data_IF_190676860216
#
_entry.id   IF_190676860216
#
_cell.length_a   1.000
_cell.length_b   1.000
_cell.length_c   1.000
_cell.angle_alpha   90.00
_cell.angle_beta   90.00
_cell.angle_gamma   90.00
#
_symmetry.space_group_name_H-M   'P 1'
#
loop_
_entity.id
_entity.type
_entity.pdbx_description
1 polymer ?
#
# COMPACT_ATOMS: atom_id res chain seq x y z
N UNK A 1 -2.11 -22.03 -4.24
CA UNK A 1 -1.69 -21.02 -3.79
C UNK A 1 -3.24 -20.98 -3.05
N UNK A 2 -3.00 -21.05 -1.52
CA UNK A 2 -4.81 -20.66 -0.87
C UNK A 2 -5.36 -19.37 -0.89
N UNK A 3 -7.03 -20.07 -1.31
CA UNK A 3 -7.63 -18.59 -1.53
C UNK A 3 -8.66 -17.62 0.23
N UNK A 4 -8.61 -17.01 0.08
CA UNK A 4 -9.11 -16.11 1.09
C UNK A 4 -10.27 -16.92 1.58
N UNK A 5 -11.10 -17.39 -0.05
CA UNK A 5 -12.61 -17.64 0.36
C UNK A 5 -12.65 -18.76 1.25
N UNK A 6 -12.19 -19.73 0.92
CA UNK A 6 -11.70 -20.89 1.23
C UNK A 6 -11.74 -21.24 2.84
N UNK A 7 -11.09 -19.92 3.40
CA UNK A 7 -10.96 -19.67 4.68
C UNK A 7 -12.47 -19.12 5.70
N UNK A 8 -13.13 -18.33 4.84
CA UNK A 8 -13.99 -17.38 4.96
C UNK A 8 -15.27 -18.58 5.05
N UNK A 9 -15.17 -19.77 4.05
CA UNK A 9 -16.40 -20.44 4.03
C UNK A 9 -16.40 -21.57 5.20
N UNK A 10 -15.55 -21.49 5.51
CA UNK A 10 -15.00 -22.10 7.22
C UNK A 10 -15.59 -21.33 8.36
N UNK A 11 -15.89 -20.06 7.92
CA UNK A 11 -16.33 -19.14 9.28
C UNK A 11 -17.69 -19.11 8.92
N UNK A 12 -18.04 -18.80 10.78
CA UNK A 12 -19.58 -18.05 11.09
C UNK A 12 -19.71 -16.58 10.36
N UNK A 13 -20.79 -16.76 8.72
CA UNK A 13 -21.17 -15.73 8.06
C UNK A 13 -21.50 -14.11 9.31
N UNK A 14 -21.45 -14.14 10.54
CA UNK A 14 -22.51 -12.51 11.29
C UNK A 14 -21.63 -13.00 11.74
N UNK A 15 -20.27 -13.50 12.37
CA UNK A 15 -18.92 -13.13 12.95
C UNK A 15 -17.91 -12.37 12.13
N UNK A 16 -17.37 -10.94 12.96
CA UNK A 16 -16.52 -10.10 12.56
C UNK A 16 -15.16 -11.16 12.27
N UNK A 17 -14.61 -10.79 11.50
CA UNK A 17 -13.45 -11.59 10.49
C UNK A 17 -11.92 -10.67 11.62
N UNK A 18 -11.22 -11.81 12.06
CA UNK A 18 -10.07 -11.34 12.47
C UNK A 18 -8.68 -11.28 10.96
N UNK A 19 -8.76 -10.28 10.69
CA UNK A 19 -7.64 -10.40 9.19
C UNK A 19 -6.46 -10.71 9.47
N UNK A 20 -5.55 -10.75 11.04
CA UNK A 20 -4.91 -10.65 11.25
C UNK A 20 -4.59 -12.20 11.41
N UNK A 21 -5.53 -12.73 11.99
CA UNK A 21 -5.10 -14.71 12.27
C UNK A 21 -6.01 -15.03 10.88
N UNK A 22 -6.25 -14.52 9.85
CA UNK A 22 -6.48 -14.99 8.66
C UNK A 22 -4.86 -14.93 7.84
N UNK A 23 -4.17 -13.62 7.74
CA UNK A 23 -2.98 -13.50 7.19
C UNK A 23 -2.26 -14.57 8.04
N UNK A 24 -2.24 -15.27 9.18
CA UNK A 24 -1.25 -15.79 10.03
C UNK A 24 -1.23 -17.27 9.57
N UNK A 25 -2.94 -17.61 8.95
CA UNK A 25 -3.27 -18.98 8.86
C UNK A 25 -2.83 -19.16 7.59
N UNK A 26 -2.93 -18.46 6.65
CA UNK A 26 -2.51 -18.54 4.97
C UNK A 26 -0.79 -18.61 4.58
N UNK A 27 0.12 -17.68 5.81
CA UNK A 27 1.42 -17.68 5.94
C UNK A 27 1.74 -18.97 6.58
N UNK A 28 1.14 -19.81 7.55
CA UNK A 28 2.05 -20.96 7.88
C UNK A 28 1.56 -21.83 7.35
N UNK A 29 0.21 -22.07 5.92
CA UNK A 29 0.15 -23.01 4.67
C UNK A 29 1.25 -22.51 3.46
N UNK A 30 1.83 -21.44 3.66
CA UNK A 30 2.53 -21.08 2.60
C UNK A 30 4.28 -22.24 2.61
N UNK A 31 4.18 -21.73 4.14
CA UNK A 31 5.64 -22.09 5.25
C UNK A 31 5.65 -23.66 5.33
N UNK A 32 4.39 -24.09 5.59
CA UNK A 32 4.26 -26.11 5.76
C UNK A 32 4.60 -26.30 3.82
N UNK A 33 3.55 -25.72 2.84
CA UNK A 33 3.83 -25.87 1.65
C UNK A 33 5.06 -25.62 0.62
N UNK A 34 6.07 -24.97 1.73
CA UNK A 34 7.28 -24.56 1.24
C UNK A 34 7.27 -23.43 -0.58
N UNK A 35 6.55 -22.81 -0.43
CA UNK A 35 5.96 -21.61 -1.56
C UNK A 35 5.77 -20.76 -1.08
N UNK A 36 6.52 -19.89 -1.36
CA UNK A 36 6.53 -18.17 -1.37
C UNK A 36 5.85 -17.44 -2.56
N UNK A 37 4.17 -16.86 -2.18
CA UNK A 37 4.10 -16.67 -3.25
C UNK A 37 4.57 -14.91 -3.32
N UNK A 38 4.39 -14.43 -5.12
CA UNK A 38 4.36 -12.99 -5.34
C UNK A 38 3.39 -12.35 -4.96
N UNK A 39 3.79 -11.14 -4.50
CA UNK A 39 2.58 -9.95 -3.93
C UNK A 39 3.10 -8.92 -4.40
N UNK A 40 1.84 -8.26 -5.23
CA UNK A 40 2.25 -6.20 -5.54
C UNK A 40 1.45 -6.04 -4.29
N UNK A 41 2.02 -5.44 -3.69
CA UNK A 41 1.55 -4.57 -2.34
C UNK A 41 1.49 -2.96 -2.74
N UNK A 42 0.32 -2.26 -2.15
CA UNK A 42 -0.50 -1.18 -2.54
C UNK A 42 0.20 -0.33 -1.23
N UNK A 43 1.36 0.64 -1.95
CA UNK A 43 1.83 1.32 -0.86
C UNK A 43 1.39 2.97 -1.21
N UNK A 44 1.15 3.70 -0.42
CA UNK A 44 1.03 5.39 -0.72
C UNK A 44 1.80 6.19 0.18
N UNK A 45 2.74 5.74 0.85
CA UNK A 45 3.62 6.49 1.95
C UNK A 45 4.90 5.24 2.09
N UNK A 46 5.90 6.06 2.55
CA UNK A 46 7.03 4.92 2.97
C UNK A 46 6.89 4.43 4.53
N UNK A 47 5.85 4.63 5.60
CA UNK A 47 5.66 4.64 6.80
C UNK A 47 4.68 3.79 6.80
N UNK A 48 4.19 3.19 5.76
CA UNK A 48 2.90 2.15 5.23
C UNK A 48 3.69 0.97 4.66
N UNK A 49 4.56 1.26 4.26
CA UNK A 49 5.52 -0.45 3.95
C UNK A 49 6.35 -0.81 5.09
N UNK A 50 6.66 0.12 6.30
CA UNK A 50 7.42 -0.11 7.35
C UNK A 50 7.44 -1.77 7.69
N UNK A 51 6.50 -1.49 8.61
CA UNK A 51 6.22 -3.42 9.19
C UNK A 51 5.60 -3.87 8.50
N UNK A 52 4.75 -4.06 7.90
CA UNK A 52 4.53 -4.34 6.50
C UNK A 52 5.20 -5.27 5.64
N UNK A 53 6.51 -4.91 5.26
CA UNK A 53 7.90 -5.24 4.38
C UNK A 53 8.33 -6.15 5.32
N UNK A 54 8.87 -5.95 6.74
CA UNK A 54 9.21 -6.73 7.94
C UNK A 54 8.62 -7.78 8.19
N UNK A 55 7.47 -7.55 7.66
CA UNK A 55 6.49 -9.18 8.42
C UNK A 55 6.50 -10.17 7.28
N UNK A 56 6.22 -9.40 5.38
CA UNK A 56 6.03 -10.03 4.86
C UNK A 56 6.88 -10.95 4.09
N UNK A 57 8.25 -10.03 4.48
CA UNK A 57 9.07 -10.96 3.53
C UNK A 57 9.92 -11.72 4.27
N UNK A 58 9.50 -12.20 5.50
CA UNK A 58 9.45 -13.56 5.22
C UNK A 58 8.95 -14.63 5.12
N UNK A 59 7.88 -14.44 4.50
CA UNK A 59 7.08 -15.67 3.91
C UNK A 59 6.83 -15.52 2.05
N UNK A 60 6.95 -14.34 1.78
CA UNK A 60 6.33 -14.13 0.06
C UNK A 60 7.41 -13.13 -0.56
N UNK A 61 7.74 -13.28 -1.51
CA UNK A 61 8.34 -11.68 -2.46
C UNK A 61 7.31 -10.92 -2.88
N UNK A 62 7.92 -9.90 -2.47
CA UNK A 62 7.05 -8.49 -2.41
C UNK A 62 7.49 -7.17 -3.60
N UNK A 63 6.53 -6.95 -4.15
CA UNK A 63 6.63 -6.02 -4.94
C UNK A 63 6.23 -4.64 -4.80
N UNK A 64 6.55 -3.42 -4.33
CA UNK A 64 6.06 -2.64 -3.63
C UNK A 64 5.10 -1.85 -4.99
N UNK A 65 3.51 -1.45 -5.08
CA UNK A 65 3.64 -0.79 -6.32
C UNK A 65 2.66 0.56 -5.19
N UNK A 66 3.56 1.77 -5.91
CA UNK A 66 2.92 2.69 -5.13
C UNK A 66 1.84 3.89 -6.41
N UNK A 67 1.08 3.93 -5.57
CA UNK A 67 -0.12 3.65 -6.27
C UNK A 67 -0.85 4.76 -5.39
N UNK A 68 -1.11 6.17 -6.06
CA UNK A 68 -2.21 6.91 -5.01
C UNK A 68 -2.34 8.42 -5.89
N UNK A 69 -3.19 8.63 -7.02
CA UNK A 69 -3.46 9.44 -7.57
C UNK A 69 -4.19 10.34 -6.47
N UNK A 70 -4.67 10.43 -5.88
CA UNK A 70 -5.88 11.24 -4.87
C UNK A 70 -4.32 12.09 -4.35
N UNK A 71 -2.66 12.04 -3.97
CA UNK A 71 -2.35 12.52 -2.96
C UNK A 71 -2.10 14.25 -3.88
N UNK A 72 -2.10 15.33 -3.22
CA UNK A 72 -2.05 16.40 -3.90
C UNK A 72 -1.61 16.92 -2.57
N UNK A 73 -0.35 18.20 -3.23
CA UNK A 73 0.07 18.48 -4.40
C UNK A 73 0.52 17.57 -5.37
N UNK A 74 0.94 17.58 -6.81
CA UNK A 74 1.76 16.34 -7.24
C UNK A 74 3.29 16.35 -6.70
N UNK A 75 3.32 17.47 -6.13
CA UNK A 75 5.14 17.78 -6.03
C UNK A 75 5.06 16.56 -4.79
N UNK A 76 4.12 16.29 -3.72
CA UNK A 76 4.20 15.82 -2.26
C UNK A 76 3.91 14.14 -3.23
N UNK A 77 3.45 13.79 -4.00
CA UNK A 77 3.05 12.67 -4.75
C UNK A 77 4.70 12.08 -5.25
N UNK A 78 5.18 12.65 -5.43
CA UNK A 78 6.92 12.92 -5.82
C UNK A 78 7.80 12.39 -4.75
N UNK A 79 7.23 13.12 -3.80
CA UNK A 79 8.37 13.13 -2.28
C UNK A 79 8.03 12.03 -1.93
N UNK A 80 6.99 11.55 -1.78
CA UNK A 80 6.01 10.15 -1.12
C UNK A 80 6.72 8.80 -2.03
N UNK A 81 6.85 9.18 -3.30
CA UNK A 81 7.35 7.87 -3.97
C UNK A 81 8.71 7.99 -3.77
N UNK A 82 9.47 8.44 -3.73
CA UNK A 82 11.08 8.82 -3.54
C UNK A 82 11.35 8.69 -2.16
N UNK A 83 10.49 8.82 -1.02
CA UNK A 83 10.67 8.52 0.29
C UNK A 83 10.68 6.73 0.36
N UNK A 84 9.42 6.14 -0.39
CA UNK A 84 9.38 5.00 -0.56
C UNK A 84 10.48 4.18 -1.24
N UNK A 85 10.41 4.87 -2.03
CA UNK A 85 11.58 3.63 -3.05
C UNK A 85 13.12 4.14 -1.77
N UNK A 86 13.66 5.03 -1.49
CA UNK A 86 14.75 5.04 -0.92
C UNK A 86 14.51 4.51 0.66
N UNK A 87 12.99 4.02 1.38
CA UNK A 87 13.34 2.92 1.93
C UNK A 87 13.13 2.03 1.85
N UNK A 88 12.80 1.57 0.58
CA UNK A 88 13.13 -0.12 0.14
C UNK A 88 14.53 -0.53 -0.20
N UNK A 89 15.14 0.70 -0.59
CA UNK A 89 16.45 0.20 -1.22
C UNK A 89 17.34 0.40 0.24
N UNK A 90 17.04 1.12 1.56
CA UNK A 90 17.55 0.82 2.55
C UNK A 90 17.13 -0.32 3.50
N UNK A 91 15.80 -1.04 3.18
CA UNK A 91 15.42 -1.54 4.29
C UNK A 91 15.71 -3.32 3.20
N UNK A 92 16.01 -3.74 1.93
CA UNK A 92 16.90 -4.15 1.19
C UNK A 92 18.21 -4.76 1.46
N UNK A 93 19.17 -3.17 1.47
CA UNK A 93 20.90 -3.31 1.45
C UNK A 93 20.68 -3.64 2.96
N UNK A 94 19.88 -3.68 4.46
CA UNK A 94 20.06 -3.82 5.99
C UNK A 94 19.59 -5.31 5.84
N UNK A 95 18.55 -5.77 5.67
CA UNK A 95 18.19 -7.21 5.60
C UNK A 95 18.78 -8.03 4.73
N UNK A 96 19.21 -8.02 3.29
CA UNK A 96 19.58 -8.85 2.33
C UNK A 96 18.10 -8.98 1.62
N UNK A 97 17.40 -8.43 2.07
CA UNK A 97 15.94 -8.68 1.05
C UNK A 97 16.17 -8.34 -0.60
N UNK A 98 14.57 -8.70 -1.07
CA UNK A 98 14.87 -8.17 -2.72
C UNK A 98 13.61 -7.72 -3.35
N UNK A 99 13.11 -6.51 -2.46
CA UNK A 99 11.58 -5.97 -2.38
C UNK A 99 12.00 -4.93 -3.89
N UNK A 100 11.06 -5.24 -4.71
CA UNK A 100 10.36 -4.47 -5.70
C UNK A 100 9.99 -3.28 -5.80
N UNK A 101 10.18 -2.34 -6.80
CA UNK A 101 9.62 -1.22 -6.60
C UNK A 101 8.81 -0.61 -7.84
N UNK A 102 7.48 0.00 -8.07
CA UNK A 102 6.89 -0.36 -9.14
C UNK A 102 5.69 0.77 -8.42
N UNK A 103 5.91 2.49 -9.47
CA UNK A 103 5.03 3.62 -9.36
C UNK A 103 4.11 3.29 -10.39
N UNK A 104 3.48 4.00 -10.24
CA UNK A 104 2.04 3.83 -11.03
C UNK A 104 1.89 5.40 -11.58
N UNK A 105 1.11 5.50 -12.66
CA UNK A 105 0.96 6.57 -13.19
C UNK A 105 -0.11 7.54 -12.13
N UNK A 106 0.08 8.89 -12.19
CA UNK A 106 -0.34 10.00 -11.62
C UNK A 106 -1.09 10.79 -12.08
N UNK A 107 -2.36 10.18 -12.03
CA UNK A 107 -3.65 10.35 -13.04
C UNK A 107 -4.42 11.08 -11.88
N UNK A 108 -4.63 12.23 -11.43
CA UNK A 108 -5.51 12.58 -10.45
C UNK A 108 -7.11 13.32 -11.10
N UNK A 109 -7.11 13.36 -12.12
CA UNK A 109 -8.60 13.49 -13.00
C UNK A 109 -9.56 12.16 -13.01
N UNK A 110 -8.69 10.87 -12.82
CA UNK A 110 -9.78 9.41 -12.95
C UNK A 110 -9.98 9.48 -11.57
N UNK A 111 -9.07 9.95 -10.19
CA UNK A 111 -9.44 9.71 -8.92
C UNK A 111 -10.65 11.00 -9.05
N UNK A 112 -10.88 12.11 -9.41
CA UNK A 112 -12.24 13.31 -9.36
C UNK A 112 -12.86 12.78 -9.58
N UNK A 113 -13.50 11.92 -10.52
CA UNK A 113 -14.47 11.51 -11.47
C UNK A 113 -14.54 10.22 -10.35
N UNK A 114 -14.31 9.49 -9.76
CA UNK A 114 -14.62 8.63 -9.05
C UNK A 114 -15.51 9.25 -7.42
N UNK A 115 -14.94 10.28 -6.94
CA UNK A 115 -15.54 10.63 -5.59
C UNK A 115 -16.62 11.76 -6.44
N UNK A 116 -16.81 11.81 -7.38
CA UNK A 116 -18.00 13.47 -7.97
C UNK A 116 -19.25 12.92 -7.16
N UNK A 117 -19.39 13.77 -6.12
CA UNK A 117 -20.97 13.47 -5.19
C UNK A 117 -20.43 13.07 -4.11
N UNK A 118 -19.92 13.18 -3.59
CA UNK A 118 -18.74 13.11 -2.30
C UNK A 118 -17.86 13.61 -1.97
N UNK A 119 -17.52 15.14 -2.36
CA UNK A 119 -16.42 15.86 -1.90
C UNK A 119 -16.95 16.69 -0.45
N UNK A 120 -17.67 16.29 -0.31
CA UNK A 120 -18.09 16.83 1.32
C UNK A 120 -18.48 15.65 2.42
N UNK A 121 -18.45 14.81 1.71
CA UNK A 121 -18.00 13.41 3.10
C UNK A 121 -16.49 13.99 4.03
N UNK A 122 -16.98 13.53 5.28
CA UNK A 122 -15.42 13.20 5.83
C UNK A 122 -14.70 12.52 5.94
N UNK A 123 -13.28 12.59 6.26
CA UNK A 123 -12.95 11.77 6.27
C UNK A 123 -12.58 10.52 7.00
N UNK A 124 -12.73 9.36 6.16
CA UNK A 124 -13.42 7.97 6.76
C UNK A 124 -14.82 7.52 6.17
N UNK A 125 -15.33 7.99 5.71
CA UNK A 125 -17.06 8.46 5.56
C UNK A 125 -17.14 7.58 4.22
N UNK A 126 -17.70 7.74 3.10
CA UNK A 126 -18.21 6.83 1.71
C UNK A 126 -16.98 7.34 0.68
N UNK A 127 -16.57 8.72 0.52
CA UNK A 127 -15.20 8.87 -0.07
C UNK A 127 -14.34 8.38 0.25
N UNK A 128 -13.81 7.60 1.59
CA UNK A 128 -12.59 7.10 1.87
C UNK A 128 -13.20 5.63 0.96
N UNK A 129 -14.17 4.65 1.23
CA UNK A 129 -14.37 3.66 0.62
C UNK A 129 -14.39 3.33 -0.75
N UNK A 130 -14.78 4.62 -1.46
CA UNK A 130 -14.03 4.64 -3.47
C UNK A 130 -12.48 4.61 -3.45
N UNK A 131 -12.69 5.67 -2.59
CA UNK A 131 -10.31 5.71 -2.66
C UNK A 131 -10.00 4.44 -2.49
N UNK A 132 -10.06 3.50 -1.26
CA UNK A 132 -9.54 2.16 -1.26
C UNK A 132 -10.01 1.59 -2.55
N UNK A 133 -10.96 1.46 -2.79
CA UNK A 133 -11.49 0.50 -4.33
C UNK A 133 -11.07 0.84 -5.44
N UNK A 134 -11.26 2.60 -5.67
CA UNK A 134 -10.07 2.96 -6.89
C UNK A 134 -8.54 2.84 -6.77
N UNK A 135 -8.17 2.36 -5.50
CA UNK A 135 -6.70 2.26 -5.40
C UNK A 135 -6.55 0.34 -5.73
N UNK A 136 -7.41 -0.17 -4.85
CA UNK A 136 -7.18 -1.73 -5.16
C UNK A 136 -7.62 -2.36 -6.32
N UNK A 137 -8.40 -1.87 -7.15
CA UNK A 137 -9.01 -1.99 -8.61
C UNK A 137 -7.58 -2.11 -9.09
N UNK A 138 -7.15 -0.62 -9.14
CA UNK A 138 -5.78 -0.55 -10.19
C UNK A 138 -4.50 -1.64 -9.97
N UNK A 139 -4.55 -1.76 -8.39
CA UNK A 139 -3.72 -2.81 -8.36
C UNK A 139 -4.12 -3.95 -8.44
N UNK A 140 -4.84 -4.70 -8.59
CA UNK A 140 -5.21 -6.07 -9.09
C UNK A 140 -5.61 -5.91 -10.52
N UNK A 141 -5.70 -5.38 -11.06
CA UNK A 141 -5.59 -4.67 -12.56
C UNK A 141 -3.64 -5.04 -12.80
N UNK A 142 -3.00 -4.39 -12.01
CA UNK A 142 -2.25 -4.47 -12.52
C UNK A 142 -0.94 -6.08 -11.97
N UNK A 143 -1.87 -6.40 -11.11
CA UNK A 143 -1.55 -7.79 -10.37
C UNK A 143 -1.88 -9.22 -11.56
N UNK A 144 -2.76 -8.83 -12.24
CA UNK A 144 -3.41 -9.79 -13.45
C UNK A 144 -2.25 -9.85 -14.59
N UNK A 145 -2.14 -8.08 -14.73
CA UNK A 145 -1.17 -7.91 -15.87
C UNK A 145 0.47 -8.36 -15.48
N UNK A 146 0.82 -8.50 -14.41
CA UNK A 146 1.94 -8.88 -14.31
C UNK A 146 1.82 -10.60 -13.66
N UNK A 147 0.94 -11.25 -13.63
CA UNK A 147 0.75 -12.46 -13.03
C UNK A 147 0.94 -12.86 -11.65
N UNK A 148 0.95 -12.06 -11.03
CA UNK A 148 0.73 -11.74 -9.51
C UNK A 148 0.33 -13.25 -8.76
N UNK A 149 0.74 -13.43 -7.83
CA UNK A 149 -0.65 -14.69 -7.19
C UNK A 149 -1.14 -13.69 -6.37
N UNK A 150 -0.89 -12.69 -5.15
CA UNK A 150 -1.81 -11.82 -4.67
C UNK A 150 -1.64 -10.28 -5.49
N UNK A 151 -2.70 -9.62 -4.63
CA UNK A 151 -2.83 -8.16 -4.26
C UNK A 151 -3.05 -7.78 -3.15
N UNK A 152 -2.58 -6.83 -2.00
CA UNK A 152 -2.20 -6.53 -0.88
C UNK A 152 -2.66 -5.20 -1.00
N UNK A 153 -3.27 -4.36 0.37
CA UNK A 153 -2.98 -2.97 0.78
C UNK A 153 -2.08 -3.11 2.25
N UNK A 154 -1.17 -2.12 2.61
CA UNK A 154 -0.18 -1.43 3.16
C UNK A 154 -1.02 -0.76 4.36
N UNK A 155 -2.09 -0.11 3.63
CA UNK A 155 -3.05 0.85 4.18
C UNK A 155 -3.55 0.24 5.43
N UNK A 156 -4.01 -1.03 5.79
CA UNK A 156 -4.20 -1.14 7.36
C UNK A 156 -3.11 -1.18 8.30
N UNK A 157 -1.70 -0.95 8.36
CA UNK A 157 -1.00 -0.66 9.15
C UNK A 157 -1.54 1.01 10.02
N UNK A 158 -2.03 1.67 9.14
CA UNK A 158 -2.31 3.21 9.95
C UNK A 158 -3.71 2.73 10.87
N UNK A 159 -3.34 3.58 12.12
CA UNK A 159 -4.25 3.63 13.48
C UNK A 159 -5.60 4.35 12.78
N UNK A 160 -5.23 5.60 11.57
CA UNK A 160 -6.92 6.24 10.99
C UNK A 160 -7.54 5.78 9.87
N UNK A 161 -7.06 4.45 9.89
CA UNK A 161 -7.47 3.38 8.33
C UNK A 161 -8.31 2.71 9.22
N UNK A 162 -9.86 2.34 8.78
CA UNK A 162 -10.43 1.06 9.22
C UNK A 162 -10.32 -0.16 8.75
N UNK A 163 -9.24 -1.33 9.10
CA UNK A 163 -9.24 -2.25 8.11
C UNK A 163 -10.15 -2.94 8.03
N UNK A 164 -10.94 -3.56 8.87
CA UNK A 164 -12.16 -3.93 8.04
C UNK A 164 -12.59 -3.54 6.57
N UNK A 165 -12.98 -2.12 6.62
CA UNK A 165 -13.60 -1.47 5.42
C UNK A 165 -12.45 -1.72 4.40
N UNK A 166 -11.18 -1.94 4.69
CA UNK A 166 -10.36 -2.18 3.12
C UNK A 166 -10.22 -3.51 2.61
N UNK A 167 -10.62 -4.67 3.68
CA UNK A 167 -10.45 -5.88 3.21
C UNK A 167 -11.56 -6.18 3.08
N UNK A 168 -13.12 -5.70 3.62
CA UNK A 168 -14.19 -5.71 2.78
C UNK A 168 -14.55 -5.43 1.16
N UNK A 169 -13.47 -4.15 0.61
CA UNK A 169 -13.20 -3.57 -0.39
C UNK A 169 -12.13 -4.60 -1.15
N UNK A 170 -11.20 -4.99 -0.53
CA UNK A 170 -10.32 -5.76 -1.17
C UNK A 170 -10.69 -6.99 -1.60
N UNK A 171 -11.96 -7.95 -0.60
CA UNK A 171 -12.88 -9.33 -0.83
C UNK A 171 -14.16 -8.54 -2.38
N UNK A 172 -14.31 -7.24 -2.31
CA UNK A 172 -15.36 -7.31 -3.34
C UNK A 172 -14.08 -6.93 -4.56
N UNK A 173 -13.19 -6.25 -4.78
CA UNK A 173 -12.46 -6.24 -5.70
C UNK A 173 -11.96 -7.85 -6.49
N UNK A 174 -11.69 -8.10 -5.69
CA UNK A 174 -11.14 -10.18 -5.93
C UNK A 174 -11.89 -10.58 -6.64
N UNK A 175 -13.46 -10.49 -6.59
CA UNK A 175 -14.35 -11.02 -7.08
C UNK A 175 -14.63 -10.88 -8.69
N UNK A 176 -13.72 -9.92 -9.19
CA UNK A 176 -14.07 -9.49 -10.79
C UNK A 176 -12.47 -9.88 -11.38
N UNK A 177 -11.50 -10.32 -10.81
CA UNK A 177 -9.82 -10.58 -10.93
C UNK A 177 -9.79 -11.95 -11.16
N UNK A 178 -8.72 -12.57 -11.75
CA UNK A 178 -8.41 -14.15 -11.42
C UNK A 178 -7.30 -13.65 -10.30
N UNK A 179 -6.39 -13.09 -10.08
CA UNK A 179 -5.65 -12.37 -9.01
C UNK A 179 -6.34 -12.66 -7.65
N UNK A 180 -5.54 -12.89 -6.30
CA UNK A 180 -6.03 -13.40 -5.46
C UNK A 180 -5.81 -11.91 -4.46
N UNK A 181 -6.58 -11.89 -3.31
CA UNK A 181 -6.25 -10.40 -2.36
C UNK A 181 -5.80 -11.05 -1.15
N UNK A 182 -4.79 -10.99 -1.07
CA UNK A 182 -4.32 -10.75 0.72
C UNK A 182 -4.77 -10.02 1.89
N UNK A 183 -5.40 -10.26 2.60
CA UNK A 183 -6.17 -9.61 3.77
C UNK A 183 -5.35 -9.55 4.65
N UNK A 184 -5.44 -8.21 5.45
CA UNK A 184 -4.18 -8.28 6.41
C UNK A 184 -5.31 -7.30 7.89
N UNK A 185 -4.57 -6.89 8.96
CA UNK A 185 -4.08 -6.13 9.43
C UNK A 185 -2.88 -5.37 10.36
N UNK A 186 -2.44 -5.17 9.74
CA UNK A 186 -0.98 -4.62 10.39
C UNK A 186 -0.94 -4.26 11.40
N UNK A 187 -2.00 -2.91 11.92
CA UNK A 187 -1.94 -2.68 13.43
C UNK A 187 -1.70 -3.48 14.40
N UNK A 188 -2.14 -4.83 14.53
CA UNK A 188 -2.37 -6.05 15.60
C UNK A 188 -0.69 -6.27 16.04
N UNK A 189 -0.29 -6.84 16.91
CA UNK A 189 0.65 -7.30 17.18
C UNK A 189 1.62 -6.61 18.07
N UNK A 190 1.66 -5.00 17.90
CA UNK A 190 2.11 -3.89 18.02
C UNK A 190 2.99 -3.31 16.29
N UNK A 191 2.37 -3.72 15.39
CA UNK A 191 2.79 -3.21 14.01
C UNK A 191 3.03 -2.02 13.68
N UNK A 192 1.49 -1.38 14.34
CA UNK A 192 1.74 0.35 14.07
C UNK A 192 3.05 0.93 15.09
N UNK A 193 2.82 0.04 16.16
CA UNK A 193 4.19 0.75 17.07
C UNK A 193 5.37 0.51 16.20
N UNK A 194 5.77 -0.58 16.17
CA UNK A 194 7.12 -1.12 15.26
C UNK A 194 7.15 -0.31 13.76
N UNK A 195 6.18 -0.15 13.25
CA UNK A 195 6.13 1.23 12.15
C UNK A 195 6.47 2.14 12.83
N UNK A 196 6.21 2.89 13.94
CA UNK A 196 6.82 4.38 14.23
C UNK A 196 8.25 3.94 14.65
N UNK A 197 8.52 3.14 14.84
CA UNK A 197 10.09 2.93 15.52
C UNK A 197 10.90 3.24 13.76
N UNK A 198 10.83 2.04 13.30
CA UNK A 198 11.33 1.74 11.73
C UNK A 198 11.57 3.00 11.06
N UNK A 199 10.36 4.16 11.27
CA UNK A 199 10.37 5.79 10.63
C UNK A 199 11.12 6.24 11.46
N UNK A 200 11.63 6.51 12.56
CA UNK A 200 13.04 6.98 13.73
C UNK A 200 14.19 6.31 12.69
N UNK A 201 14.31 4.93 12.84
CA UNK A 201 15.49 4.15 12.31
C UNK A 201 15.72 4.07 10.93
N UNK A 202 14.86 4.47 10.24
CA UNK A 202 15.39 5.17 8.48
C UNK A 202 14.85 6.60 8.18
N UNK A 203 14.97 7.37 9.42
CA UNK A 203 14.85 8.64 9.17
C UNK A 203 13.67 9.13 7.53
N UNK A 204 12.31 8.56 8.21
CA UNK A 204 11.25 8.35 6.72
C UNK A 204 10.66 9.69 7.28
N UNK A 205 10.32 10.17 5.88
CA UNK A 205 9.55 12.00 6.27
C UNK A 205 8.12 10.96 6.65
N UNK A 206 7.60 11.19 7.45
CA UNK A 206 6.12 11.26 7.91
C UNK A 206 4.76 12.12 7.65
N UNK A 207 4.15 12.25 6.56
CA UNK A 207 3.35 13.02 6.73
C UNK A 207 2.31 13.50 7.25
N UNK A 208 1.49 14.41 7.27
CA UNK A 208 0.56 15.35 8.44
C UNK A 208 -0.75 15.07 8.11
N UNK A 209 -0.86 14.36 6.58
CA UNK A 209 -2.54 14.39 5.76
C UNK A 209 -2.34 13.32 5.25
N UNK A 210 -3.56 12.26 4.64
CA UNK A 210 -3.73 11.45 4.03
C UNK A 210 -3.32 11.28 2.38
N UNK A 211 -3.29 12.49 2.28
CA UNK A 211 -2.72 13.04 0.71
C UNK A 211 -3.80 13.45 -0.21
N UNK A 212 -5.28 13.43 0.81
CA UNK A 212 -6.54 13.82 -0.43
C UNK A 212 -6.94 15.64 -0.44
N UNK A 213 -7.12 16.10 -1.18
CA UNK A 213 -7.70 17.34 -1.42
C UNK A 213 -8.35 17.97 -0.64
N UNK A 214 -9.57 16.81 -0.15
CA UNK A 214 -10.78 17.15 0.57
C UNK A 214 -10.65 16.99 1.92
N UNK A 215 -9.72 16.09 2.17
CA UNK A 215 -9.61 15.74 3.64
C UNK A 215 -8.58 16.66 4.14
N UNK A 216 -7.15 17.17 3.16
CA UNK A 216 -6.76 18.90 3.64
C UNK A 216 -7.27 19.72 3.95
N UNK A 217 -8.42 20.30 3.19
CA UNK A 217 -9.01 21.48 2.89
C UNK A 217 -9.79 21.04 4.71
N UNK A 218 -10.90 20.36 5.14
CA UNK A 218 -11.52 20.00 6.56
C UNK A 218 -10.35 19.92 7.39
N UNK A 219 -9.27 19.76 7.44
CA UNK A 219 -8.21 19.68 8.32
C UNK A 219 -7.29 21.28 8.20
N UNK A 220 -7.80 21.99 7.26
CA UNK A 220 -6.75 23.28 7.46
C UNK A 220 -5.29 23.21 6.94
N UNK A 221 -5.12 22.47 6.25
CA UNK A 221 -3.82 21.61 5.54
C UNK A 221 -3.15 22.80 4.68
N UNK A 222 -1.99 23.70 5.08
CA UNK A 222 -1.36 24.45 4.03
C UNK A 222 -0.48 23.95 2.63
N UNK A 223 -1.80 23.65 1.93
CA UNK A 223 -0.88 22.68 0.53
C UNK A 223 -0.32 23.60 -0.35
N UNK A 224 0.00 24.80 0.18
CA UNK A 224 1.24 25.91 -0.86
C UNK A 224 2.44 25.28 -0.31
N UNK A 225 2.65 25.18 1.26
CA UNK A 225 3.62 25.17 2.59
C UNK A 225 3.98 23.75 2.02
N UNK A 226 2.91 22.35 1.75
CA UNK A 226 3.52 21.71 1.36
C UNK A 226 4.03 21.27 0.30
N UNK A 227 3.41 22.14 -0.92
CA UNK A 227 3.96 22.25 -2.00
C UNK A 227 5.49 22.81 -2.32
N UNK A 228 5.66 23.86 -0.99
CA UNK A 228 6.83 24.33 -1.47
C UNK A 228 7.77 23.56 -0.47
N UNK A 229 7.34 22.75 0.49
CA UNK A 229 8.04 22.07 1.28
C UNK A 229 9.02 20.52 -0.19
N UNK A 230 8.24 19.98 -0.68
CA UNK A 230 7.88 19.06 -1.24
C UNK A 230 9.11 19.25 -2.39
N UNK A 231 9.02 20.65 -2.83
CA UNK A 231 9.59 20.62 -4.12
C UNK A 231 11.25 21.16 -3.36
N UNK A 232 11.11 21.75 -1.86
CA UNK A 232 12.59 22.23 -1.74
C UNK A 232 13.55 20.85 -1.39
N UNK A 233 12.49 19.71 -0.82
CA UNK A 233 13.18 18.64 -1.07
C UNK A 233 14.07 17.79 -1.97
N UNK A 234 13.01 18.26 -2.72
CA UNK A 234 13.15 16.96 -4.35
C UNK A 234 13.75 17.75 -5.15
N UNK A 235 14.26 18.84 -4.69
CA UNK A 235 15.29 19.82 -5.48
C UNK A 235 16.88 19.11 -6.04
N UNK A 236 17.37 18.21 -5.20
CA UNK A 236 18.31 17.60 -5.93
C UNK A 236 18.20 16.17 -6.25
N UNK A 237 17.16 15.97 -6.25
CA UNK A 237 16.79 14.23 -6.34
C UNK A 237 16.30 13.60 -7.37
N UNK A 238 16.50 12.33 -7.49
CA UNK A 238 16.58 12.14 -9.21
C UNK A 238 15.27 10.58 -8.90
N UNK A 239 14.57 9.98 -9.05
CA UNK A 239 13.98 8.80 -8.86
C UNK A 239 14.57 7.80 -9.40
N UNK A 240 15.15 8.27 -10.85
CA UNK A 240 15.67 7.19 -11.87
C UNK A 240 17.11 7.07 -11.57
N UNK A 241 17.54 8.04 -10.95
CA UNK A 241 19.49 8.05 -11.01
C UNK A 241 19.84 7.52 -9.29
N UNK A 242 19.13 7.63 -8.18
CA UNK A 242 19.17 7.93 -7.02
C UNK A 242 19.20 6.65 -6.51
N UNK A 243 18.28 5.07 -7.33
CA UNK A 243 18.40 4.22 -6.66
C UNK A 243 18.45 3.34 -7.89
N UNK A 244 19.42 3.29 -8.56
CA UNK A 244 19.59 2.67 -9.83
C UNK A 244 18.92 0.53 -9.84
N UNK A 245 19.84 0.23 -8.37
CA UNK A 245 19.40 -0.84 -7.84
C UNK A 245 18.03 -1.28 -7.97
N UNK A 246 17.20 -0.36 -7.59
CA UNK A 246 15.58 -0.80 -7.20
C UNK A 246 15.17 -0.65 -8.42
N UNK A 247 14.88 -1.55 -9.08
CA UNK A 247 14.08 -1.47 -10.95
C UNK A 247 13.22 -2.78 -10.43
N UNK A 248 12.17 -2.44 -11.28
CA UNK A 248 10.82 -3.41 -11.55
C UNK A 248 11.48 -4.56 -12.48
N UNK A 249 11.78 -5.70 -12.75
CA UNK A 249 12.01 -6.60 -13.29
C UNK A 249 10.83 -7.90 -13.79
N UNK A 250 10.30 -7.80 -15.15
CA UNK A 250 9.22 -8.96 -15.34
C UNK A 250 9.72 -9.91 -16.31
N UNK A 251 9.95 -11.20 -15.96
CA UNK A 251 10.44 -11.88 -17.15
C UNK A 251 11.63 -11.88 -17.65
N UNK A 252 12.28 -11.48 -16.71
CA UNK A 252 13.80 -11.08 -17.10
C UNK A 252 14.03 -9.70 -17.93
N UNK A 253 13.21 -8.90 -17.90
CA UNK A 253 13.03 -7.62 -18.84
C UNK A 253 12.95 -6.40 -17.28
N UNK A 254 13.90 -5.81 -17.72
CA UNK A 254 13.73 -4.00 -16.83
C UNK A 254 12.27 -3.79 -17.44
N UNK A 255 11.53 -3.19 -16.27
CA UNK A 255 10.51 -1.98 -17.10
C UNK A 255 10.19 -0.65 -16.60
#
# INVERSE_FOLDING_TARGET
>A
MIDLQEILAKMNPNQKINYDRVLQQMTKVWAKESVRPSILMHVCCAPCSTYTLEYLTQFADITVYFANSNIHPKDEYHRRAYVTQQFVSEFNAKTGNTVQFLEADYVPNEYVRQVRGLEEEPEGGDRCRVCFDYRLDKTAQKAVELGFDYFASALTISPHKNSQTINDVGIDVQKVYTTKYLPSDFKKNNGYRRSVEMCEEYDIYRQCYCGCVYAAKMQGIDLVQVKKDAKAFMADKDLDKDFPHIRFSYRGEEM
#
